data_IF_696532722445
#
_entry.id   IF_696532722445
#
_cell.length_a   1.000
_cell.length_b   1.000
_cell.length_c   1.000
_cell.angle_alpha   90.00
_cell.angle_beta   90.00
_cell.angle_gamma   90.00
#
_symmetry.space_group_name_H-M   'P 1'
#
loop_
_entity.id
_entity.type
_entity.pdbx_description
1 polymer ?
#
# COMPACT_ATOMS: atom_id res chain seq x y z
N UNK A 1 5.03 -10.19 24.65
CA UNK A 1 5.79 -9.77 23.17
C UNK A 1 6.85 -10.49 22.52
N UNK A 2 7.49 -11.76 23.09
CA UNK A 2 8.21 -12.51 22.06
C UNK A 2 7.52 -13.35 20.60
N UNK A 3 6.43 -13.88 20.70
CA UNK A 3 5.94 -14.19 19.38
C UNK A 3 5.97 -13.17 18.30
N UNK A 4 5.83 -12.29 18.50
CA UNK A 4 5.69 -10.79 17.10
C UNK A 4 7.13 -10.73 16.63
N UNK A 5 7.80 -10.78 17.68
CA UNK A 5 9.65 -10.22 17.11
C UNK A 5 9.96 -11.61 16.61
N UNK A 6 9.75 -12.85 17.15
CA UNK A 6 10.53 -13.89 16.97
C UNK A 6 9.79 -14.64 15.08
N UNK A 7 8.62 -13.93 14.99
CA UNK A 7 7.97 -13.96 13.44
C UNK A 7 8.44 -12.82 12.76
N UNK A 8 8.74 -11.47 13.24
CA UNK A 8 8.91 -10.58 12.29
C UNK A 8 10.89 -10.70 12.16
N UNK A 9 11.49 -10.91 13.14
CA UNK A 9 12.63 -11.13 13.29
C UNK A 9 12.84 -12.70 11.82
N UNK A 10 12.27 -13.48 11.91
CA UNK A 10 12.44 -15.09 11.21
C UNK A 10 12.56 -14.32 9.56
N UNK A 11 11.72 -13.62 9.04
CA UNK A 11 12.02 -12.76 7.56
C UNK A 11 12.54 -11.59 7.61
N UNK A 12 12.18 -10.86 8.23
CA UNK A 12 12.46 -9.29 7.92
C UNK A 12 13.91 -8.93 7.35
N UNK A 13 15.11 -10.10 8.33
CA UNK A 13 16.51 -9.62 7.46
C UNK A 13 16.18 -10.06 5.80
N UNK A 14 15.81 -10.75 5.92
CA UNK A 14 16.40 -11.36 4.48
C UNK A 14 15.56 -10.45 3.73
N UNK A 15 14.61 -10.12 3.68
CA UNK A 15 13.79 -9.33 3.15
C UNK A 15 14.46 -7.98 2.79
N UNK A 16 14.96 -7.21 3.82
CA UNK A 16 15.60 -6.33 3.97
C UNK A 16 16.93 -5.81 3.23
N UNK A 17 17.85 -7.37 3.13
CA UNK A 17 19.11 -7.80 2.22
C UNK A 17 18.79 -7.88 0.64
N UNK A 18 17.41 -8.26 0.60
CA UNK A 18 16.83 -8.53 -1.27
C UNK A 18 16.38 -7.07 -1.64
N UNK A 19 16.12 -6.43 -0.40
CA UNK A 19 15.67 -5.05 -1.08
C UNK A 19 17.03 -4.09 -1.40
N UNK A 20 18.23 -4.44 -0.43
CA UNK A 20 19.05 -3.59 -1.05
C UNK A 20 20.20 -4.09 -2.07
N UNK A 21 19.90 -5.61 -3.02
CA UNK A 21 20.48 -6.26 -3.73
C UNK A 21 19.86 -5.82 -4.92
N UNK A 22 18.43 -5.88 -4.87
CA UNK A 22 17.92 -6.07 -6.09
C UNK A 22 16.95 -5.07 -6.22
N UNK A 23 17.81 -3.63 -7.32
CA UNK A 23 16.65 -2.34 -7.51
C UNK A 23 15.30 -2.70 -8.38
N UNK A 24 15.49 -3.73 -8.60
CA UNK A 24 13.91 -3.98 -9.57
C UNK A 24 12.51 -4.56 -8.07
N UNK A 25 12.92 -5.26 -7.36
CA UNK A 25 12.65 -5.97 -6.23
C UNK A 25 12.31 -3.99 -5.35
N UNK A 26 13.02 -3.44 -5.01
CA UNK A 26 12.79 -2.37 -4.73
C UNK A 26 12.08 -1.67 -4.48
N UNK A 27 12.24 -1.35 -6.53
CA UNK A 27 10.62 -0.53 -7.42
C UNK A 27 9.41 -1.14 -7.17
N UNK A 28 9.38 -2.21 -6.98
CA UNK A 28 8.33 -2.95 -6.82
C UNK A 28 7.63 -2.56 -5.55
N UNK A 29 8.05 -2.82 -4.18
CA UNK A 29 8.12 -2.41 -2.77
C UNK A 29 7.59 -1.54 -3.08
N UNK A 30 8.47 -0.24 -3.86
CA UNK A 30 7.73 1.35 -3.73
C UNK A 30 6.17 1.57 -4.50
N UNK A 31 6.52 0.83 -5.83
CA UNK A 31 5.32 0.83 -6.23
C UNK A 31 4.06 0.07 -5.61
N UNK A 32 4.10 -1.24 -4.24
CA UNK A 32 3.13 -1.35 -4.01
C UNK A 32 2.33 -0.59 -3.01
N UNK A 33 3.88 -0.29 -2.49
CA UNK A 33 2.92 0.88 -1.20
C UNK A 33 2.76 2.36 -1.52
N UNK A 34 2.87 2.91 -2.79
CA UNK A 34 2.89 4.59 -3.06
C UNK A 34 1.42 4.17 -2.72
N UNK A 35 0.16 3.76 -3.16
CA UNK A 35 -0.99 3.87 -3.00
C UNK A 35 -1.62 4.06 -1.42
N UNK A 36 -1.14 3.25 -0.69
CA UNK A 36 -1.22 3.64 0.62
C UNK A 36 -0.46 4.61 0.77
N UNK A 37 0.77 5.19 0.90
CA UNK A 37 0.82 6.12 1.82
C UNK A 37 0.43 7.40 1.33
N UNK A 38 0.44 7.51 -0.18
CA UNK A 38 -0.30 8.94 -0.78
C UNK A 38 -1.76 8.66 -0.18
N UNK A 39 -3.02 8.09 0.27
CA UNK A 39 -4.01 7.98 0.77
C UNK A 39 -4.04 8.26 2.59
N UNK A 40 -2.91 7.65 2.75
CA UNK A 40 -2.53 8.39 4.35
C UNK A 40 -2.17 9.66 4.75
N UNK A 41 -1.10 9.92 3.48
CA UNK A 41 -0.81 11.45 3.19
C UNK A 41 -2.07 12.27 3.10
N UNK A 42 -2.91 12.09 2.47
CA UNK A 42 -4.17 12.87 2.26
C UNK A 42 -4.94 13.07 3.41
N UNK A 43 -4.92 11.87 4.70
CA UNK A 43 -5.55 11.29 5.57
C UNK A 43 -4.99 13.20 6.64
N UNK A 44 -3.41 12.99 6.46
CA UNK A 44 -2.75 14.20 7.61
C UNK A 44 -2.70 15.38 6.83
N UNK A 45 -2.99 15.50 5.82
CA UNK A 45 -3.29 17.00 5.29
C UNK A 45 -5.25 17.11 5.48
N UNK A 46 -5.95 16.25 5.39
CA UNK A 46 -7.44 16.70 5.64
C UNK A 46 -7.38 17.27 7.48
N UNK A 47 -7.99 18.11 7.37
CA UNK A 47 -8.63 19.01 8.92
C UNK A 47 -9.38 17.94 9.64
N UNK A 48 -9.22 17.17 10.45
CA UNK A 48 -9.92 16.17 10.82
C UNK A 48 -10.22 16.85 12.51
N UNK A 49 -11.32 17.71 12.81
CA UNK A 49 -11.53 17.87 13.77
C UNK A 49 -12.80 17.21 15.03
N UNK A 50 -13.26 15.56 14.54
CA UNK A 50 -13.89 14.93 15.00
C UNK A 50 -13.58 13.79 15.02
N UNK A 51 -14.24 12.78 15.79
CA UNK A 51 -14.25 11.08 15.33
C UNK A 51 -14.84 10.78 13.87
N UNK A 52 -16.34 11.20 13.80
CA UNK A 52 -16.78 10.99 12.95
C UNK A 52 -16.41 11.37 11.46
N UNK A 53 -16.06 12.47 11.48
CA UNK A 53 -14.47 12.91 10.71
C UNK A 53 -13.81 11.68 10.13
N UNK A 54 -12.82 11.31 11.42
CA UNK A 54 -12.20 10.55 10.57
C UNK A 54 -12.49 9.17 10.33
N UNK A 55 -13.94 9.05 10.74
CA UNK A 55 -14.30 7.31 10.52
C UNK A 55 -14.76 7.85 9.10
N UNK A 56 -15.48 8.73 8.55
CA UNK A 56 -15.80 9.18 6.93
C UNK A 56 -14.82 8.61 6.54
N UNK A 57 -13.66 9.76 6.56
CA UNK A 57 -12.29 10.03 5.84
C UNK A 57 -11.61 8.76 5.53
N UNK A 58 -11.47 8.11 7.23
CA UNK A 58 -10.69 6.44 6.89
C UNK A 58 -11.63 5.48 6.21
N UNK A 59 -12.81 5.47 5.55
CA UNK A 59 -13.43 4.76 4.54
C UNK A 59 -13.23 4.94 4.04
N UNK A 60 -12.85 6.23 3.53
CA UNK A 60 -13.38 6.35 2.25
C UNK A 60 -11.11 6.20 1.62
N UNK A 61 -10.37 6.51 2.69
CA UNK A 61 -9.29 6.05 2.10
C UNK A 61 -9.22 4.45 2.18
N UNK A 62 -9.43 3.82 2.58
CA UNK A 62 -10.16 2.23 2.33
C UNK A 62 -10.30 1.57 1.16
N UNK A 63 -11.64 2.73 0.75
CA UNK A 63 -12.48 2.47 -0.55
C UNK A 63 -10.98 2.98 -1.70
N UNK A 64 -10.58 3.85 -1.22
CA UNK A 64 -9.43 4.40 -2.20
C UNK A 64 -8.47 3.34 -2.94
N UNK A 65 -8.00 2.59 -1.96
CA UNK A 65 -6.61 1.81 -1.43
C UNK A 65 -7.25 0.27 -2.09
N UNK A 66 -8.42 0.49 -1.84
CA UNK A 66 -9.25 -0.90 -2.61
C UNK A 66 -9.12 -0.63 -4.04
N UNK A 67 -9.54 0.39 -4.58
CA UNK A 67 -10.05 0.89 -6.07
C UNK A 67 -8.43 0.95 -6.54
N UNK A 68 -7.17 1.21 -5.71
CA UNK A 68 -5.95 1.25 -6.50
C UNK A 68 -5.55 -0.06 -7.03
N UNK A 69 -5.56 -0.77 -6.02
CA UNK A 69 -4.83 -1.94 -5.71
C UNK A 69 -5.39 -3.14 -6.53
N UNK A 70 -6.68 -3.04 -6.87
CA UNK A 70 -7.87 -3.94 -7.42
C UNK A 70 -8.71 -3.65 -9.17
N UNK A 71 -9.01 -1.98 -9.01
CA UNK A 71 -9.33 -1.54 -10.07
C UNK A 71 -8.39 -1.24 -11.09
N UNK A 72 -7.40 -0.61 -10.72
CA UNK A 72 -6.69 0.20 -11.65
C UNK A 72 -5.68 -1.28 -12.12
N UNK A 73 -5.61 -1.97 -11.65
CA UNK A 73 -4.78 -3.56 -12.39
C UNK A 73 -5.38 -4.22 -12.97
N UNK A 74 -7.24 -4.26 -12.44
CA UNK A 74 -7.74 -5.25 -13.66
C UNK A 74 -8.33 -4.12 -14.85
N UNK A 75 -8.46 -2.69 -14.94
CA UNK A 75 -8.50 -2.01 -15.93
C UNK A 75 -7.36 -2.23 -16.71
N UNK A 76 -6.07 -2.24 -16.78
CA UNK A 76 -4.68 -2.09 -17.28
C UNK A 76 -4.85 -3.56 -17.83
N UNK A 77 -5.00 -4.70 -17.62
CA UNK A 77 -5.05 -5.97 -17.61
C UNK A 77 -6.14 -6.25 -19.02
N UNK A 78 -7.34 -5.60 -18.68
CA UNK A 78 -8.35 -5.31 -19.64
C UNK A 78 -7.98 -4.80 -21.07
N UNK A 79 -7.94 -3.59 -20.91
CA UNK A 79 -6.81 -2.76 -21.99
C UNK A 79 -5.98 -3.03 -22.50
N UNK A 80 -4.94 -4.30 -21.95
CA UNK A 80 -3.89 -4.92 -22.89
C UNK A 80 -4.46 -6.10 -23.69
N UNK A 81 -5.42 -6.74 -23.11
CA UNK A 81 -6.09 -7.88 -23.52
C UNK A 81 -6.99 -7.59 -24.92
N UNK A 82 -7.60 -6.14 -25.12
CA UNK A 82 -8.37 -5.73 -26.11
C UNK A 82 -7.41 -5.11 -26.88
N UNK A 83 -6.35 -4.74 -26.87
CA UNK A 83 -5.38 -4.28 -28.30
C UNK A 83 -4.35 -5.85 -28.22
N UNK A 84 -4.25 -7.10 -27.57
CA UNK A 84 -4.08 -7.93 -28.47
C UNK A 84 -5.02 -8.63 -29.39
#
# INVERSE_FOLDING_TARGET
MTGFNQFYYSFSPAIADYERENPTFKEAVKLTLTPLLASLTLLQYADIDSESEMLGYGIGVILLNIGMYFVAPAVLIMTIKKRI
#
